data_IF_057467638310
#
_entry.id   IF_057467638310
#
_cell.length_a   1.000
_cell.length_b   1.000
_cell.length_c   1.000
_cell.angle_alpha   90.00
_cell.angle_beta   90.00
_cell.angle_gamma   90.00
#
_symmetry.space_group_name_H-M   'P 1'
#
loop_
_entity.id
_entity.type
_entity.pdbx_description
1 polymer ?
#
# COMPACT_ATOMS: atom_id res chain seq x y z
N UNK A 1 2.28 19.30 -13.93
CA UNK A 1 1.34 19.64 -15.52
C UNK A 1 1.25 18.31 -15.98
N UNK A 2 1.95 17.16 -15.86
CA UNK A 2 1.80 16.01 -16.56
C UNK A 2 0.29 15.21 -16.58
N UNK A 3 -0.17 15.29 -15.13
CA UNK A 3 -1.46 14.61 -15.05
C UNK A 3 -2.45 15.40 -15.02
N UNK A 4 -2.79 16.50 -15.89
CA UNK A 4 -3.21 17.18 -16.71
C UNK A 4 -3.97 16.90 -17.91
N UNK A 5 -2.50 16.37 -18.38
CA UNK A 5 -3.03 15.59 -19.76
C UNK A 5 -3.11 14.43 -19.84
N UNK A 6 -2.22 14.10 -18.94
CA UNK A 6 -2.47 11.90 -18.71
C UNK A 6 -3.22 11.88 -17.51
N UNK A 7 -4.08 12.01 -17.09
CA UNK A 7 -4.95 11.53 -15.73
C UNK A 7 -4.90 9.80 -15.48
N UNK A 8 -4.50 9.42 -16.71
CA UNK A 8 -4.84 7.94 -16.64
C UNK A 8 -3.63 7.21 -15.63
N UNK A 9 -2.53 7.77 -15.70
CA UNK A 9 -1.01 7.51 -15.15
C UNK A 9 -1.51 7.64 -13.57
N UNK A 10 -2.77 8.15 -12.85
CA UNK A 10 -2.85 8.39 -11.47
C UNK A 10 -4.51 7.47 -11.54
N UNK A 11 -5.04 7.38 -12.27
CA UNK A 11 -6.26 6.48 -12.21
C UNK A 11 -6.87 5.46 -13.28
N UNK A 12 -6.87 4.45 -12.32
CA UNK A 12 -7.55 3.03 -13.02
C UNK A 12 -9.05 3.46 -13.78
N UNK A 13 -9.81 4.32 -13.75
CA UNK A 13 -10.78 4.95 -13.94
C UNK A 13 -10.99 5.78 -15.52
N UNK A 14 -9.88 6.34 -15.86
CA UNK A 14 -10.08 7.35 -16.69
C UNK A 14 -8.71 6.58 -17.86
N UNK A 15 -9.18 6.88 -19.21
CA UNK A 15 -8.56 6.22 -20.37
C UNK A 15 -7.59 7.69 -20.82
N UNK A 16 -8.39 8.50 -20.91
CA UNK A 16 -7.31 9.97 -21.69
C UNK A 16 -8.31 11.05 -20.86
N UNK A 17 -7.70 12.24 -21.34
CA UNK A 17 -8.26 13.46 -21.80
C UNK A 17 -8.08 14.25 -22.46
N UNK A 18 -8.71 14.86 -23.60
CA UNK A 18 -8.88 15.53 -24.59
C UNK A 18 -9.10 17.25 -24.36
N UNK A 19 -7.73 17.84 -24.26
CA UNK A 19 -7.97 19.03 -24.24
C UNK A 19 -9.04 19.76 -25.32
N UNK A 20 -9.71 20.88 -24.65
CA UNK A 20 -10.93 21.09 -25.74
C UNK A 20 -10.96 22.79 -26.03
N UNK A 21 -9.75 23.29 -24.69
CA UNK A 21 -9.85 24.54 -24.57
C UNK A 21 -8.74 24.47 -23.97
N UNK A 22 -8.07 25.73 -24.64
CA UNK A 22 -6.53 26.33 -23.69
C UNK A 22 -6.55 27.40 -23.95
N UNK A 23 -6.40 28.53 -22.55
CA UNK A 23 -5.67 29.97 -23.29
C UNK A 23 -5.60 30.70 -22.21
N UNK A 24 -4.64 31.56 -22.34
CA UNK A 24 -4.19 32.54 -21.30
C UNK A 24 -5.17 33.92 -21.44
N UNK A 25 -4.84 33.66 -19.80
CA UNK A 25 -6.13 35.11 -19.54
C UNK A 25 -5.11 36.53 -20.26
N UNK A 26 -6.51 36.99 -20.95
CA UNK A 26 -6.05 38.34 -21.80
C UNK A 26 -5.78 38.23 -22.62
N UNK A 27 -5.63 36.88 -23.52
CA UNK A 27 -5.57 37.03 -25.22
C UNK A 27 -7.18 36.36 -25.28
N UNK A 28 -8.16 37.38 -25.55
CA UNK A 28 -9.55 37.18 -26.56
C UNK A 28 -9.21 36.86 -27.98
N UNK A 29 -8.55 36.68 -28.66
CA UNK A 29 -8.33 36.45 -29.95
C UNK A 29 -7.13 35.59 -29.94
N UNK A 30 -7.86 34.59 -29.91
CA UNK A 30 -7.53 33.30 -31.04
C UNK A 30 -8.74 32.13 -30.72
N UNK A 31 -9.77 32.43 -31.31
CA UNK A 31 -10.25 31.38 -32.54
C UNK A 31 -9.67 30.23 -33.17
N UNK A 32 -9.01 29.41 -32.65
CA UNK A 32 -8.49 28.03 -33.97
C UNK A 32 -8.65 27.31 -32.80
N UNK A 33 -9.47 26.58 -33.56
CA UNK A 33 -9.79 25.09 -32.93
C UNK A 33 -8.50 23.54 -33.72
N UNK A 34 -8.05 23.76 -31.83
CA UNK A 34 -7.51 22.52 -32.11
C UNK A 34 -7.88 21.60 -32.71
N UNK A 35 -7.33 20.95 -34.12
CA UNK A 35 -7.78 19.75 -34.90
C UNK A 35 -9.40 19.77 -35.60
N UNK A 36 -9.49 19.75 -36.51
CA UNK A 36 -10.50 19.56 -37.43
C UNK A 36 -11.00 18.12 -37.48
N UNK A 37 -11.76 17.61 -36.57
CA UNK A 37 -12.77 16.53 -36.73
C UNK A 37 -13.93 16.78 -35.63
N UNK A 38 -14.98 16.25 -36.23
CA UNK A 38 -16.26 15.99 -35.45
C UNK A 38 -17.27 16.91 -34.19
N UNK A 39 -18.45 17.08 -34.95
CA UNK A 39 -19.86 17.85 -33.68
C UNK A 39 -19.70 19.14 -33.80
N UNK A 40 -20.69 19.69 -34.33
CA UNK A 40 -21.14 21.40 -34.65
C UNK A 40 -21.73 21.19 -33.30
N UNK A 41 -21.09 21.40 -32.08
CA UNK A 41 -21.59 21.88 -30.61
C UNK A 41 -20.27 22.89 -30.85
N UNK A 42 -20.63 24.29 -29.75
CA UNK A 42 -20.11 25.43 -29.44
C UNK A 42 -19.06 24.79 -28.23
N UNK A 43 -18.09 25.50 -28.09
CA UNK A 43 -17.05 24.84 -27.33
C UNK A 43 -17.39 25.36 -25.58
N UNK A 44 -16.47 24.15 -24.90
CA UNK A 44 -17.16 24.64 -23.93
C UNK A 44 -16.94 25.42 -23.08
N UNK A 45 -17.97 26.31 -22.25
CA UNK A 45 -17.07 27.63 -21.31
C UNK A 45 -16.96 27.25 -20.24
N UNK A 46 -15.37 27.80 -19.84
CA UNK A 46 -14.53 27.63 -18.41
C UNK A 46 -15.36 28.17 -17.24
N UNK A 47 -15.17 27.27 -16.25
CA UNK A 47 -15.79 27.80 -14.89
C UNK A 47 -14.80 28.56 -14.73
N UNK A 48 -14.84 30.06 -14.25
CA UNK A 48 -13.60 30.49 -14.20
C UNK A 48 -13.82 31.02 -12.39
N UNK A 49 -13.25 30.69 -11.42
CA UNK A 49 -12.82 30.93 -10.32
C UNK A 49 -11.85 32.01 -9.66
N UNK A 50 -11.91 32.81 -9.24
CA UNK A 50 -10.87 34.15 -8.66
C UNK A 50 -10.95 34.06 -7.03
N UNK A 51 -9.65 33.83 -6.95
CA UNK A 51 -8.92 33.99 -5.53
C UNK A 51 -8.15 35.12 -5.49
N UNK A 52 -8.39 35.99 -4.35
CA UNK A 52 -7.65 36.74 -3.74
C UNK A 52 -5.71 36.61 -3.78
N UNK A 53 -5.25 37.42 -4.01
CA UNK A 53 -4.05 37.56 -3.85
C UNK A 53 -3.11 36.58 -5.01
N UNK A 54 -4.22 36.04 -5.62
CA UNK A 54 -3.66 35.07 -7.09
C UNK A 54 -4.20 35.48 -8.71
N UNK A 55 -2.76 35.57 -9.09
CA UNK A 55 -3.49 35.60 -10.69
C UNK A 55 -3.25 34.36 -11.10
N UNK A 56 -4.39 34.25 -12.53
CA UNK A 56 -4.67 33.13 -13.44
C UNK A 56 -3.66 33.59 -14.06
N UNK A 57 -3.03 32.02 -14.88
CA UNK A 57 -1.90 31.60 -15.27
C UNK A 57 -2.65 31.41 -16.99
N UNK A 58 -3.55 30.16 -16.56
CA UNK A 58 -3.63 29.46 -17.63
C UNK A 58 -5.67 28.86 -17.62
N UNK A 59 -6.00 28.83 -18.25
CA UNK A 59 -7.35 28.24 -18.49
C UNK A 59 -7.27 27.05 -19.48
N UNK A 60 -7.94 25.76 -18.92
CA UNK A 60 -8.07 24.79 -19.66
C UNK A 60 -9.02 23.92 -19.35
N UNK A 61 -9.89 23.30 -20.59
CA UNK A 61 -11.00 22.78 -20.70
C UNK A 61 -10.45 21.35 -21.40
N UNK A 62 -11.05 19.87 -20.02
CA UNK A 62 -10.43 19.21 -20.78
C UNK A 62 -11.66 18.22 -20.84
N UNK A 63 -12.20 17.34 -21.61
CA UNK A 63 -12.98 16.16 -22.09
C UNK A 63 -12.13 15.25 -21.04
N UNK A 64 -12.45 14.20 -19.92
CA UNK A 64 -12.28 13.46 -19.09
C UNK A 64 -12.95 11.77 -20.18
N UNK A 65 -12.27 11.05 -20.62
CA UNK A 65 -12.82 10.25 -21.19
C UNK A 65 -12.47 8.79 -20.57
N UNK A 66 -13.69 8.18 -20.08
CA UNK A 66 -13.79 7.23 -18.64
C UNK A 66 -13.75 5.95 -19.60
N UNK A 67 -12.54 4.93 -18.71
CA UNK A 67 -12.21 3.75 -19.44
C UNK A 67 -13.36 2.62 -20.16
N UNK A 68 -14.39 2.64 -19.01
CA UNK A 68 -15.72 2.01 -19.65
C UNK A 68 -16.37 2.86 -20.25
N UNK A 69 -17.02 3.36 -21.11
CA UNK A 69 -17.60 4.42 -21.47
C UNK A 69 -19.26 3.69 -21.61
N UNK A 70 -19.55 2.47 -21.41
CA UNK A 70 -20.93 2.18 -21.18
C UNK A 70 -21.34 2.23 -19.97
N UNK A 71 -20.33 2.31 -18.79
CA UNK A 71 -21.14 2.88 -17.00
C UNK A 71 -20.68 4.21 -16.97
N UNK A 72 -19.55 4.90 -17.64
CA UNK A 72 -19.26 6.47 -17.42
C UNK A 72 -19.78 7.46 -18.80
N UNK A 73 -19.82 8.02 -18.50
CA UNK A 73 -20.24 9.52 -19.72
C UNK A 73 -19.20 10.14 -19.82
N UNK A 74 -18.27 10.65 -20.53
CA UNK A 74 -17.46 11.57 -20.78
C UNK A 74 -17.32 12.76 -19.93
N UNK A 75 -16.55 13.63 -19.38
CA UNK A 75 -17.10 14.67 -18.77
C UNK A 75 -16.14 16.16 -18.71
N UNK A 76 -16.98 17.05 -18.90
CA UNK A 76 -15.76 18.16 -19.67
C UNK A 76 -15.16 18.80 -18.06
N UNK A 77 -14.12 19.02 -17.80
CA UNK A 77 -13.38 19.54 -16.37
C UNK A 77 -12.78 20.85 -16.85
N UNK A 78 -12.84 21.55 -15.86
CA UNK A 78 -12.10 22.87 -15.95
C UNK A 78 -10.96 23.10 -15.49
N UNK A 79 -9.54 23.78 -15.40
CA UNK A 79 -8.73 23.33 -14.48
C UNK A 79 -7.97 24.67 -14.91
N UNK A 80 -7.83 25.38 -13.82
CA UNK A 80 -7.38 26.61 -13.58
C UNK A 80 -5.72 26.79 -13.02
N UNK A 81 -5.03 26.99 -13.34
CA UNK A 81 -3.12 27.47 -13.03
C UNK A 81 -3.81 28.51 -12.93
N UNK A 82 -2.82 28.99 -11.31
CA UNK A 82 -2.92 30.12 -10.59
C UNK A 82 -1.34 30.43 -10.18
N UNK A 83 -0.59 31.62 -10.36
CA UNK A 83 0.16 31.83 -9.30
C UNK A 83 -0.01 32.90 -8.24
N UNK A 84 0.62 32.79 -7.33
CA UNK A 84 0.94 34.26 -6.58
C UNK A 84 0.71 35.38 -6.52
N UNK A 85 -0.28 36.26 -6.67
CA UNK A 85 0.50 38.17 -6.77
C UNK A 85 1.45 38.45 -6.26
N UNK A 86 1.89 37.85 -5.14
CA UNK A 86 2.73 38.19 -3.70
C UNK A 86 3.90 37.55 -3.89
N UNK A 87 5.42 38.35 -3.97
CA UNK A 87 6.33 37.15 -3.89
C UNK A 87 6.57 36.25 -2.44
N UNK A 88 6.04 35.17 -3.06
CA UNK A 88 5.60 33.89 -2.08
C UNK A 88 7.20 33.70 -1.59
N UNK A 89 7.09 34.39 0.15
CA UNK A 89 8.41 34.29 0.48
C UNK A 89 8.66 32.99 0.67
N UNK A 90 9.77 32.36 0.09
CA UNK A 90 10.30 31.40 0.79
C UNK A 90 10.68 31.76 2.55
N UNK A 91 10.45 33.06 2.82
CA UNK A 91 10.48 33.14 4.25
C UNK A 91 8.38 33.48 4.25
N UNK A 92 8.30 31.68 4.97
CA UNK A 92 7.32 31.77 5.78
C UNK A 92 5.79 30.69 5.47
N UNK A 93 6.28 30.00 4.40
CA UNK A 93 5.45 28.76 4.35
C UNK A 93 5.86 27.80 5.41
N UNK A 94 5.50 28.16 6.44
CA UNK A 94 5.39 26.92 7.98
C UNK A 94 4.40 25.81 7.32
N UNK A 95 4.94 24.83 7.48
CA UNK A 95 4.25 23.52 7.00
C UNK A 95 3.20 23.38 7.75
N UNK A 96 1.83 23.71 7.84
CA UNK A 96 0.52 23.53 8.79
C UNK A 96 0.24 21.96 9.36
N UNK A 97 1.04 21.15 8.88
CA UNK A 97 0.77 19.78 8.94
C UNK A 97 1.41 19.21 9.34
N UNK A 98 2.37 18.72 10.21
CA UNK A 98 3.45 18.08 11.04
C UNK A 98 2.50 16.88 10.77
N UNK A 99 2.93 15.90 9.89
CA UNK A 99 2.88 14.66 9.77
C UNK A 99 3.44 13.99 10.56
N UNK A 100 2.67 12.47 11.75
CA UNK A 100 3.09 12.03 12.32
C UNK A 100 4.14 11.31 11.53
N UNK A 101 5.48 11.16 11.80
CA UNK A 101 6.63 10.84 10.63
C UNK A 101 7.28 10.04 11.95
N UNK A 102 6.63 8.41 12.29
CA UNK A 102 7.59 7.56 12.93
C UNK A 102 8.84 7.12 12.25
N UNK A 103 8.79 7.01 11.06
CA UNK A 103 10.28 6.85 10.69
C UNK A 103 10.81 8.15 9.88
N UNK A 104 11.75 8.29 9.75
CA UNK A 104 12.61 9.32 8.95
C UNK A 104 12.78 8.53 7.60
N UNK A 105 12.19 9.87 6.54
CA UNK A 105 12.04 9.33 5.56
C UNK A 105 13.38 9.18 4.55
N UNK A 106 14.25 9.75 4.78
CA UNK A 106 15.99 8.95 3.99
C UNK A 106 16.63 7.86 4.41
N UNK A 107 16.44 7.46 5.73
CA UNK A 107 16.29 6.20 6.82
C UNK A 107 15.95 5.32 5.58
N UNK A 108 14.38 5.69 5.74
CA UNK A 108 13.48 4.73 5.05
C UNK A 108 13.67 3.97 3.44
N UNK A 109 14.02 5.06 2.77
CA UNK A 109 14.30 5.49 1.35
C UNK A 109 15.37 4.43 0.95
N UNK A 110 16.78 4.51 1.68
CA UNK A 110 17.80 3.81 1.58
C UNK A 110 17.44 2.38 1.89
N UNK A 111 17.13 2.61 3.53
CA UNK A 111 16.64 0.62 3.01
C UNK A 111 15.76 0.07 2.10
N UNK A 112 15.22 0.66 1.51
CA UNK A 112 13.72 0.22 0.41
C UNK A 112 14.88 -0.11 -0.62
N UNK A 113 15.78 0.97 -1.48
CA UNK A 113 16.57 1.14 -2.29
C UNK A 113 17.07 -0.21 -2.21
N UNK A 114 18.27 -0.33 -0.88
CA UNK A 114 19.06 -1.72 -0.50
C UNK A 114 18.19 -3.02 -0.89
N UNK A 115 16.95 -2.89 -0.08
CA UNK A 115 15.86 -4.16 -0.31
C UNK A 115 15.62 -4.12 -1.58
N UNK A 116 15.51 -3.38 -2.46
CA UNK A 116 15.08 -3.44 -3.63
C UNK A 116 15.91 -4.07 -4.89
N UNK A 117 17.30 -3.67 -4.87
CA UNK A 117 18.63 -3.97 -5.08
C UNK A 117 18.83 -5.57 -4.82
N UNK A 118 18.68 -5.99 -3.59
CA UNK A 118 19.13 -7.36 -3.15
C UNK A 118 17.85 -8.18 -3.81
N UNK A 119 17.08 -7.93 -3.74
CA UNK A 119 15.88 -8.88 -3.71
C UNK A 119 15.13 -8.68 -5.34
N UNK A 120 14.29 -7.44 -5.34
CA UNK A 120 13.09 -7.28 -6.54
C UNK A 120 13.56 -8.41 -7.82
N UNK A 121 14.89 -8.65 -8.56
CA UNK A 121 15.33 -8.80 -9.68
C UNK A 121 14.40 -10.34 -9.65
N UNK A 122 15.20 -11.39 -8.44
CA UNK A 122 15.06 -12.37 -7.97
C UNK A 122 13.58 -12.83 -7.97
N UNK A 123 12.70 -11.87 -7.07
CA UNK A 123 11.53 -12.08 -6.85
C UNK A 123 10.99 -12.03 -7.69
N UNK A 124 10.89 -11.36 -8.78
CA UNK A 124 9.79 -10.95 -10.27
C UNK A 124 9.95 -11.96 -11.17
N UNK A 125 11.24 -12.48 -11.00
CA UNK A 125 11.79 -13.44 -12.28
C UNK A 125 11.42 -15.17 -11.49
N UNK A 126 11.15 -15.04 -10.13
CA UNK A 126 10.65 -16.57 -9.65
C UNK A 126 9.38 -16.50 -9.13
N UNK A 127 8.67 -15.26 -9.70
CA UNK A 127 6.73 -15.22 -9.02
C UNK A 127 5.77 -16.44 -9.31
N UNK A 128 5.53 -17.11 -8.71
CA UNK A 128 4.38 -18.09 -8.64
C UNK A 128 2.91 -17.89 -8.80
N UNK A 129 2.32 -16.64 -8.36
CA UNK A 129 1.07 -15.97 -8.02
C UNK A 129 0.48 -15.44 -8.79
N UNK A 130 -0.90 -15.62 -9.60
CA UNK A 130 -1.57 -14.96 -10.60
C UNK A 130 -1.02 -13.83 -10.68
N UNK A 131 -0.78 -13.23 -9.65
CA UNK A 131 -1.35 -11.51 -9.53
C UNK A 131 0.38 -10.84 -10.01
N UNK A 132 0.13 -9.86 -10.16
CA UNK A 132 1.41 -9.11 -11.04
C UNK A 132 2.49 -8.82 -9.68
N UNK A 133 3.24 -9.48 -10.05
CA UNK A 133 4.65 -9.31 -9.13
C UNK A 133 4.66 -7.61 -8.88
N UNK A 134 5.45 -7.25 -10.21
CA UNK A 134 5.99 -5.79 -9.63
C UNK A 134 4.84 -5.01 -8.74
N UNK A 135 3.52 -5.78 -8.63
CA UNK A 135 3.04 -4.71 -7.70
C UNK A 135 2.92 -5.29 -6.28
N UNK A 136 3.21 -6.26 -5.84
CA UNK A 136 2.90 -6.89 -4.38
C UNK A 136 4.83 -6.76 -3.87
N UNK A 137 5.51 -7.72 -5.01
CA UNK A 137 6.99 -7.37 -4.16
C UNK A 137 7.40 -5.81 -4.04
N UNK A 138 6.62 -4.77 -4.90
CA UNK A 138 7.84 -3.30 -4.34
C UNK A 138 7.11 -2.80 -2.91
N UNK A 139 5.51 -3.46 -3.04
CA UNK A 139 4.58 -3.13 -1.65
C UNK A 139 5.45 -3.48 -0.59
N UNK A 140 5.49 -4.80 -0.24
CA UNK A 140 6.32 -5.96 0.45
C UNK A 140 7.66 -5.55 0.80
N UNK A 141 8.54 -5.06 -0.19
CA UNK A 141 9.89 -4.22 -0.38
C UNK A 141 9.66 -2.86 0.62
N UNK A 142 8.39 -2.58 0.30
CA UNK A 142 8.10 -0.95 1.02
C UNK A 142 7.93 -1.01 2.36
N UNK A 143 6.88 -2.05 2.90
CA UNK A 143 6.64 -2.82 4.31
C UNK A 143 7.64 -3.27 5.04
N UNK A 144 8.48 -4.01 4.63
CA UNK A 144 9.93 -4.65 4.93
C UNK A 144 10.55 -3.74 5.57
N UNK A 145 11.16 -2.38 4.95
CA UNK A 145 11.98 -1.34 5.17
C UNK A 145 11.45 -0.65 6.08
N UNK A 146 10.17 -0.16 6.46
CA UNK A 146 9.33 0.35 7.13
C UNK A 146 9.54 -0.39 8.65
N UNK A 147 8.95 -1.71 8.60
CA UNK A 147 9.25 -2.46 9.64
C UNK A 147 10.84 -2.60 10.02
N UNK A 148 11.79 -2.86 9.21
CA UNK A 148 13.35 -2.90 9.80
C UNK A 148 13.81 -1.56 10.53
N UNK A 149 13.23 -0.36 9.69
CA UNK A 149 13.64 1.04 10.62
C UNK A 149 12.97 1.11 11.60
N UNK A 150 11.39 0.96 11.66
CA UNK A 150 10.46 0.99 12.93
C UNK A 150 11.04 -0.05 14.06
N UNK A 151 11.49 -1.10 13.80
CA UNK A 151 12.09 -1.93 14.98
C UNK A 151 13.46 -1.37 15.51
N UNK A 152 14.46 -1.08 14.10
CA UNK A 152 15.81 -1.02 15.01
C UNK A 152 15.48 0.88 15.75
N UNK A 153 14.84 1.27 15.61
CA UNK A 153 14.22 2.45 16.54
C UNK A 153 14.11 1.69 17.77
N UNK A 154 12.78 1.15 17.95
CA UNK A 154 12.27 0.30 19.03
C UNK A 154 12.61 -0.13 20.34
N UNK A 155 13.87 -1.12 19.26
CA UNK A 155 14.38 -2.45 19.98
C UNK A 155 16.02 -1.57 20.68
N UNK A 156 16.79 -1.35 19.48
CA UNK A 156 17.91 -0.50 19.25
C UNK A 156 18.99 -1.65 19.59
N UNK A 157 19.39 -1.90 20.15
CA UNK A 157 20.57 -3.02 20.96
C UNK A 157 20.04 -4.09 21.54
N UNK A 158 18.95 -3.62 21.91
CA UNK A 158 18.27 -4.88 22.50
C UNK A 158 17.62 -6.11 21.91
N UNK A 159 17.20 -7.20 22.64
CA UNK A 159 17.22 -8.54 21.91
C UNK A 159 15.06 -7.99 21.20
N UNK A 160 15.21 -8.70 19.81
CA UNK A 160 13.80 -8.57 19.06
C UNK A 160 13.12 -9.69 19.89
N UNK A 161 12.04 -9.62 20.21
CA UNK A 161 11.12 -10.29 20.77
C UNK A 161 10.49 -10.75 19.71
N UNK A 162 10.98 -10.92 18.45
CA UNK A 162 10.29 -11.75 17.25
C UNK A 162 9.22 -10.69 16.70
N UNK A 163 8.17 -11.29 15.40
CA UNK A 163 7.10 -10.99 15.44
C UNK A 163 6.24 -12.57 14.66
N UNK A 164 4.64 -12.10 14.37
CA UNK A 164 3.78 -13.07 14.05
C UNK A 164 3.47 -11.93 12.50
N UNK A 165 3.27 -12.50 11.09
CA UNK A 165 2.28 -12.25 10.11
C UNK A 165 0.67 -12.79 10.06
N UNK A 166 -0.16 -11.71 10.51
CA UNK A 166 -1.33 -13.04 10.56
C UNK A 166 -1.87 -12.24 9.18
N UNK A 167 -2.39 -13.20 8.67
CA UNK A 167 -3.01 -12.83 7.21
C UNK A 167 -1.85 -12.57 5.84
N UNK A 168 -0.79 -13.58 6.62
CA UNK A 168 0.58 -13.19 5.68
C UNK A 168 0.15 -13.72 3.87
N UNK A 169 -0.56 -14.18 3.73
CA UNK A 169 -0.79 -14.17 2.50
C UNK A 169 0.07 -14.87 1.84
N UNK A 170 0.42 -14.32 0.80
CA UNK A 170 1.49 -15.59 -0.20
C UNK A 170 2.88 -15.25 0.52
N UNK A 171 3.49 -14.87 1.82
CA UNK A 171 4.23 -15.11 2.54
C UNK A 171 5.92 -14.11 1.92
N UNK A 172 5.72 -13.64 1.37
CA UNK A 172 6.91 -12.41 0.87
C UNK A 172 7.31 -11.72 1.75
N UNK A 173 6.85 -10.74 3.04
CA UNK A 173 7.13 -10.35 3.68
C UNK A 173 7.95 -11.07 5.05
N UNK A 174 6.84 -12.25 4.94
CA UNK A 174 7.75 -12.70 6.22
C UNK A 174 8.92 -13.37 5.52
N UNK A 175 9.27 -13.40 4.31
CA UNK A 175 10.34 -14.34 3.74
C UNK A 175 11.30 -12.99 3.74
N UNK A 176 10.94 -12.08 3.80
CA UNK A 176 11.77 -11.10 3.77
C UNK A 176 13.02 -10.30 4.99
N UNK A 177 11.73 -10.26 5.75
CA UNK A 177 12.07 -9.79 6.90
C UNK A 177 13.03 -11.01 7.64
N UNK A 178 13.04 -12.30 7.52
CA UNK A 178 13.80 -13.41 8.07
C UNK A 178 15.01 -13.21 7.35
N UNK A 179 14.82 -13.49 5.83
CA UNK A 179 16.39 -13.25 5.44
C UNK A 179 17.09 -11.69 5.98
N UNK A 180 16.27 -10.77 6.17
CA UNK A 180 17.36 -10.00 6.92
C UNK A 180 17.15 -9.74 8.50
N UNK A 181 16.75 -11.11 9.03
CA UNK A 181 17.36 -11.61 10.04
C UNK A 181 16.30 -11.13 11.73
N UNK A 182 15.90 -10.91 11.22
CA UNK A 182 14.38 -10.98 11.69
C UNK A 182 13.65 -12.10 12.45
N UNK A 183 13.80 -12.78 12.93
CA UNK A 183 12.88 -13.56 13.76
C UNK A 183 11.69 -13.65 14.00
N UNK A 184 10.73 -14.62 13.20
CA UNK A 184 9.22 -14.56 13.24
C UNK A 184 8.41 -15.24 11.82
N UNK A 185 7.10 -15.53 12.19
CA UNK A 185 6.48 -16.50 11.37
C UNK A 185 5.30 -16.09 11.16
N UNK A 186 4.52 -16.51 10.09
CA UNK A 186 3.55 -15.88 9.34
C UNK A 186 2.21 -17.18 8.93
N UNK A 187 1.00 -16.57 9.60
CA UNK A 187 -0.35 -17.63 8.69
C UNK A 187 -0.70 -17.01 8.27
N UNK A 188 -1.67 -17.71 7.37
CA UNK A 188 -2.89 -17.49 6.79
C UNK A 188 -4.10 -19.03 6.56
N UNK A 189 -5.41 -18.28 6.84
CA UNK A 189 -6.20 -19.62 6.61
C UNK A 189 -6.31 -20.47 5.42
N UNK A 190 -5.48 -19.83 4.28
CA UNK A 190 -4.69 -20.80 3.02
C UNK A 190 -3.42 -21.15 2.91
N UNK A 191 -3.45 -21.86 2.67
CA UNK A 191 -1.91 -22.21 1.64
C UNK A 191 -1.75 -21.41 0.72
N UNK A 192 -0.13 -20.62 0.31
CA UNK A 192 -0.08 -20.06 -0.94
C UNK A 192 1.19 -21.31 -1.56
N UNK A 193 0.72 -20.58 -3.00
CA UNK A 193 2.13 -21.43 -3.66
C UNK A 193 3.67 -21.02 -3.50
N UNK A 194 3.26 -19.51 -3.42
CA UNK A 194 4.68 -19.06 -2.97
C UNK A 194 5.37 -20.06 -1.61
N UNK A 195 4.75 -20.15 -0.76
CA UNK A 195 5.47 -20.80 0.18
C UNK A 195 6.31 -21.89 0.20
N UNK A 196 6.18 -22.67 -0.77
CA UNK A 196 7.11 -23.83 -1.21
C UNK A 196 9.10 -23.19 -1.71
N UNK A 197 8.65 -21.76 -2.26
CA UNK A 197 9.87 -21.87 -2.94
C UNK A 197 10.43 -20.98 -1.21
N UNK A 198 10.11 -20.36 -0.32
CA UNK A 198 10.13 -19.62 0.80
C UNK A 198 10.46 -20.37 2.00
N UNK A 199 9.50 -21.57 2.30
CA UNK A 199 9.97 -22.46 3.13
C UNK A 199 11.11 -23.50 2.85
N UNK A 200 11.58 -23.95 1.82
CA UNK A 200 13.06 -24.00 1.36
C UNK A 200 14.26 -23.33 0.89
N UNK A 201 13.58 -22.21 1.83
CA UNK A 201 15.32 -21.15 1.77
C UNK A 201 15.35 -20.91 3.36
N UNK A 202 14.94 -21.67 3.57
CA UNK A 202 15.12 -21.22 5.82
C UNK A 202 16.00 -22.93 6.20
N UNK A 203 17.34 -22.57 6.99
CA UNK A 203 18.34 -23.59 7.31
C UNK A 203 16.91 -24.19 8.45
N UNK A 204 17.15 -25.94 7.89
CA UNK A 204 16.13 -26.56 8.55
C UNK A 204 17.03 -27.10 10.10
N UNK A 205 16.42 -25.54 11.10
CA UNK A 205 16.12 -26.04 12.48
C UNK A 205 14.76 -26.37 13.14
N UNK A 206 14.78 -26.98 13.79
CA UNK A 206 13.90 -28.53 13.93
C UNK A 206 12.55 -27.59 14.53
N UNK A 207 12.33 -26.47 13.91
CA UNK A 207 11.09 -25.14 14.18
C UNK A 207 10.22 -25.80 13.04
N UNK A 208 9.21 -25.51 13.59
CA UNK A 208 7.99 -25.80 12.60
C UNK A 208 8.09 -24.56 11.26
N UNK A 209 7.57 -24.87 10.20
CA UNK A 209 7.46 -23.75 9.13
C UNK A 209 7.38 -22.57 9.58
N UNK A 210 8.00 -21.48 8.80
CA UNK A 210 8.22 -20.48 8.98
C UNK A 210 6.53 -20.00 8.32
N UNK A 211 6.48 -20.22 7.59
CA UNK A 211 4.64 -20.35 6.93
C UNK A 211 3.87 -20.97 7.11
N UNK A 212 2.79 -20.89 7.68
CA UNK A 212 2.09 -22.09 8.22
C UNK A 212 0.75 -21.90 7.56
N UNK A 213 -0.45 -22.81 7.87
CA UNK A 213 -1.99 -22.50 7.46
C UNK A 213 -2.50 -22.61 8.73
N UNK A 214 -2.98 -21.58 9.44
CA UNK A 214 -3.71 -21.34 10.39
C UNK A 214 -4.64 -20.42 10.77
N UNK A 215 -5.90 -20.44 11.47
CA UNK A 215 -6.73 -19.70 11.37
C UNK A 215 -6.57 -18.86 13.35
N UNK A 216 -6.83 -17.46 13.42
CA UNK A 216 -6.89 -17.50 14.41
C UNK A 216 -8.25 -16.90 14.82
N UNK A 217 -8.31 -17.96 15.88
CA UNK A 217 -9.78 -17.57 16.46
C UNK A 217 -9.65 -17.08 17.92
N UNK A 218 -10.49 -15.70 17.70
CA UNK A 218 -10.67 -15.29 19.10
C UNK A 218 -11.42 -15.96 20.49
N UNK A 219 -10.89 -15.79 21.11
CA UNK A 219 -11.30 -16.56 22.42
C UNK A 219 -12.93 -16.40 22.97
N UNK A 220 -13.45 -15.30 22.45
CA UNK A 220 -15.00 -15.27 22.38
C UNK A 220 -15.68 -16.35 21.87
N UNK A 221 -15.29 -16.86 20.47
CA UNK A 221 -15.96 -17.98 19.90
C UNK A 221 -15.25 -18.85 20.13
N UNK A 222 -13.98 -19.11 20.88
CA UNK A 222 -13.85 -20.42 21.12
C UNK A 222 -14.64 -21.33 22.19
N UNK A 223 -14.80 -19.89 23.28
CA UNK A 223 -15.29 -20.70 24.40
C UNK A 223 -17.20 -20.89 24.42
N UNK A 224 -17.27 -20.52 23.02
CA UNK A 224 -18.86 -20.63 22.45
C UNK A 224 -18.74 -21.86 21.83
N UNK A 225 -17.82 -21.99 20.93
CA UNK A 225 -17.45 -23.60 20.42
C UNK A 225 -17.49 -25.34 21.34
N UNK A 226 -16.43 -25.10 22.43
CA UNK A 226 -16.56 -25.88 23.66
C UNK A 226 -17.80 -25.70 24.77
N UNK A 227 -18.52 -24.82 24.46
CA UNK A 227 -19.54 -24.82 25.46
C UNK A 227 -20.72 -25.33 24.83
N UNK A 228 -20.98 -25.96 23.18
CA UNK A 228 -21.76 -26.16 22.25
C UNK A 228 -20.95 -28.27 22.33
N UNK A 229 -19.52 -28.25 22.14
CA UNK A 229 -19.28 -29.16 21.87
C UNK A 229 -18.90 -29.93 23.67
N UNK A 230 -19.25 -29.33 24.50
CA UNK A 230 -19.69 -30.39 26.05
C UNK A 230 -21.09 -30.42 26.14
N UNK A 231 -21.85 -29.85 25.32
CA UNK A 231 -23.33 -31.14 24.62
C UNK A 231 -23.67 -32.28 23.87
N UNK A 232 -22.36 -32.36 22.66
CA UNK A 232 -22.56 -33.43 21.79
C UNK A 232 -21.06 -34.48 21.52
N UNK A 233 -19.96 -33.94 22.22
CA UNK A 233 -19.24 -35.67 22.86
C UNK A 233 -19.58 -36.83 23.14
N UNK A 234 -20.43 -37.74 22.78
CA UNK A 234 -20.44 -39.20 22.71
C UNK A 234 -20.01 -39.28 21.14
N UNK A 235 -18.87 -39.83 20.82
CA UNK A 235 -18.11 -40.13 19.62
C UNK A 235 -17.34 -39.02 18.51
N UNK A 236 -16.48 -39.72 18.74
CA UNK A 236 -15.13 -39.85 17.52
C UNK A 236 -14.35 -38.28 17.31
N UNK A 237 -13.25 -38.65 17.89
CA UNK A 237 -12.03 -38.78 16.64
C UNK A 237 -11.28 -37.36 16.41
N UNK A 238 -10.29 -36.66 17.70
CA UNK A 238 -9.04 -35.85 17.88
C UNK A 238 -8.48 -35.95 16.74
N UNK A 239 -8.88 -34.98 15.47
CA UNK A 239 -7.49 -34.29 14.70
C UNK A 239 -8.00 -32.76 14.65
N UNK A 240 -8.85 -32.14 15.21
CA UNK A 240 -8.65 -30.89 14.96
C UNK A 240 -7.67 -29.51 15.79
N UNK A 241 -7.14 -30.26 16.79
CA UNK A 241 -6.35 -29.19 17.58
C UNK A 241 -5.22 -28.89 17.06
N UNK A 242 -4.39 -29.16 16.39
CA UNK A 242 -3.69 -28.32 15.36
C UNK A 242 -3.61 -27.17 14.44
N UNK A 243 -4.56 -26.84 13.58
CA UNK A 243 -5.09 -25.91 13.31
C UNK A 243 -5.15 -24.39 14.10
N UNK A 244 -5.54 -23.95 15.33
CA UNK A 244 -6.13 -23.11 16.28
C UNK A 244 -4.75 -22.33 16.80
N UNK A 245 -4.51 -20.94 16.60
CA UNK A 245 -3.29 -20.07 16.97
C UNK A 245 -4.23 -19.32 18.02
N UNK A 246 -3.55 -19.22 19.01
CA UNK A 246 -4.34 -18.50 20.33
C UNK A 246 -3.76 -16.86 20.33
N UNK A 247 -2.70 -16.56 19.02
CA UNK A 247 -2.29 -14.92 19.00
C UNK A 247 -1.18 -14.95 20.32
N UNK A 248 -1.03 -16.03 20.80
CA UNK A 248 0.17 -15.57 22.26
C UNK A 248 1.44 -16.01 21.87
N UNK A 249 2.47 -15.06 22.01
CA UNK A 249 3.63 -15.89 21.82
C UNK A 249 4.10 -16.91 22.98
N UNK A 250 4.97 -18.12 22.30
CA UNK A 250 5.09 -19.01 23.49
C UNK A 250 6.11 -18.04 24.61
N UNK A 251 5.38 -18.60 25.83
CA UNK A 251 5.60 -18.23 26.77
C UNK A 251 6.89 -17.26 27.56
N UNK A 252 7.14 -16.35 27.88
CA UNK A 252 8.22 -15.81 28.68
C UNK A 252 7.89 -16.64 30.08
N UNK A 253 8.88 -17.54 30.23
CA UNK A 253 8.91 -17.75 32.04
C UNK A 253 8.37 -16.52 32.65
N UNK A 254 7.01 -16.03 33.74
CA UNK A 254 7.50 -15.35 34.59
C UNK A 254 8.04 -16.03 35.41
N UNK A 255 9.19 -15.36 35.48
CA UNK A 255 9.88 -15.41 36.87
C UNK A 255 9.67 -14.45 37.68
N UNK A 256 8.49 -14.70 38.41
CA UNK A 256 8.31 -14.36 40.33
C UNK A 256 9.53 -14.39 40.89
N UNK A 257 10.18 -13.04 41.15
CA UNK A 257 11.12 -12.99 41.79
C UNK A 257 10.69 -12.71 43.39
N UNK A 258 10.69 -13.53 44.36
CA UNK A 258 10.18 -13.33 45.62
C UNK A 258 11.28 -12.16 46.51
N UNK A 259 11.14 -11.06 46.49
CA UNK A 259 11.60 -10.47 47.92
C UNK A 259 13.32 -10.01 48.15
N UNK A 260 13.18 -8.72 48.11
CA UNK A 260 13.92 -8.45 48.66
C UNK A 260 13.75 -6.58 48.33
#
# INVERSE_FOLDING_TARGET
MNFIRNPNLNSSWLFRADILVEREPGHEKSLEPASPESSAEAPPVPIIVRFKDFQLDKILVRKLIPRNTLRDNPMDQTCLIYHNSEPGAKAGYQKRVQHDTIVPQTVLQMTYARLKEKYARQLIETWVEVTDPSKHVFEDLGIAAFLIELWRQMYGTSHFPGFVDIGCGNGLLVYILRKEGYQGWGFDARQRKSWDNYNKSTVASNESSPLRQHILLPSVIQNSLDSQENVTEDLQGNTENEMIHNGLGIGMPLHHDPLL
#
